data_IF_574817876715
#
_entry.id   IF_574817876715
#
_cell.length_a   1.000
_cell.length_b   1.000
_cell.length_c   1.000
_cell.angle_alpha   90.00
_cell.angle_beta   90.00
_cell.angle_gamma   90.00
#
_symmetry.space_group_name_H-M   'P 1'
#
loop_
_entity.id
_entity.type
_entity.pdbx_description
1 polymer ?
#
# COMPACT_ATOMS: atom_id res chain seq x y z
N UNK A 1 21.48 -19.90 -11.28
CA UNK A 1 22.24 -19.08 -10.69
C UNK A 1 22.05 -17.50 -11.38
N UNK A 2 21.73 -17.57 -12.54
CA UNK A 2 21.04 -16.30 -12.77
C UNK A 2 19.38 -15.96 -12.60
N UNK A 3 18.77 -17.44 -12.55
CA UNK A 3 16.85 -17.01 -12.30
C UNK A 3 16.99 -17.11 -10.81
N UNK A 4 17.75 -17.56 -10.16
CA UNK A 4 17.59 -17.08 -8.40
C UNK A 4 17.93 -15.52 -8.29
N UNK A 5 19.03 -14.74 -8.90
CA UNK A 5 18.83 -13.54 -8.74
C UNK A 5 18.30 -12.74 -9.48
N UNK A 6 17.43 -13.03 -10.92
CA UNK A 6 16.23 -12.26 -11.49
C UNK A 6 14.81 -12.45 -10.20
N UNK A 7 14.67 -13.71 -9.72
CA UNK A 7 13.65 -13.95 -9.22
C UNK A 7 13.39 -12.98 -7.78
N UNK A 8 15.01 -13.11 -6.93
CA UNK A 8 15.22 -11.85 -5.97
C UNK A 8 14.99 -10.52 -6.22
N UNK A 9 14.90 -10.60 -7.44
CA UNK A 9 14.78 -8.85 -7.89
C UNK A 9 14.00 -8.67 -8.36
N UNK A 10 13.17 -9.35 -9.14
CA UNK A 10 11.48 -9.49 -9.12
C UNK A 10 11.02 -9.44 -7.82
N UNK A 11 11.16 -9.72 -7.25
CA UNK A 11 10.38 -9.77 -5.23
C UNK A 11 10.49 -8.41 -4.60
N UNK A 12 11.79 -8.06 -5.11
CA UNK A 12 12.45 -6.37 -4.30
C UNK A 12 11.31 -5.06 -5.10
N UNK A 13 11.52 -5.38 -6.34
CA UNK A 13 10.73 -4.68 -7.22
C UNK A 13 9.13 -4.80 -6.86
N UNK A 14 8.62 -5.75 -6.91
CA UNK A 14 7.14 -6.16 -6.45
C UNK A 14 6.62 -5.19 -4.63
N UNK A 15 7.72 -5.58 -4.02
CA UNK A 15 8.19 -4.83 -2.41
C UNK A 15 8.18 -3.44 -2.59
N UNK A 16 9.09 -2.98 -3.24
CA UNK A 16 8.57 -1.60 -3.92
C UNK A 16 7.92 -0.81 -3.95
N UNK A 17 6.96 -2.04 -4.94
CA UNK A 17 5.81 -1.40 -5.80
C UNK A 17 4.93 -1.10 -4.93
N UNK A 18 4.06 -2.41 -4.00
CA UNK A 18 3.65 -2.19 -3.06
C UNK A 18 3.95 -0.74 -1.87
N UNK A 19 5.03 -1.10 -1.48
CA UNK A 19 5.01 0.01 -0.67
C UNK A 19 5.05 1.39 -1.39
N UNK A 20 5.11 1.54 -2.15
CA UNK A 20 4.86 3.27 -2.73
C UNK A 20 3.39 3.19 -2.73
N UNK A 21 2.50 2.23 -3.58
CA UNK A 21 1.33 2.36 -3.61
C UNK A 21 0.56 1.98 -2.20
N UNK A 22 1.35 1.86 -1.13
CA UNK A 22 0.58 2.02 0.03
C UNK A 22 0.77 3.70 0.52
N UNK A 23 2.13 4.09 0.70
CA UNK A 23 2.35 5.84 0.42
C UNK A 23 1.10 6.80 -0.29
N UNK A 24 0.97 6.12 -1.58
CA UNK A 24 -0.40 6.80 -2.25
C UNK A 24 -1.31 6.94 -1.89
N UNK A 25 -1.70 5.68 -1.64
CA UNK A 25 -3.32 5.49 -1.19
C UNK A 25 -3.35 6.45 0.30
N UNK A 26 -2.54 6.18 1.49
CA UNK A 26 -2.54 6.36 2.76
C UNK A 26 -2.76 8.55 2.37
N UNK A 27 -1.91 9.01 1.47
CA UNK A 27 -1.88 10.44 0.98
C UNK A 27 -3.05 10.04 0.40
N UNK A 28 -3.29 10.25 -0.54
CA UNK A 28 -5.32 10.17 -1.15
C UNK A 28 -5.95 9.54 -0.45
N UNK A 29 -5.97 9.17 0.53
CA UNK A 29 -7.25 8.96 1.93
C UNK A 29 -7.15 10.09 2.68
N UNK A 30 -5.95 10.55 3.15
CA UNK A 30 -5.92 11.62 3.83
C UNK A 30 -6.53 12.86 3.61
N UNK A 31 -5.95 13.55 1.56
CA UNK A 31 -6.40 14.60 0.87
C UNK A 31 -7.98 14.35 0.96
N UNK A 32 -8.78 12.91 0.84
CA UNK A 32 -10.10 13.20 0.39
C UNK A 32 -10.81 13.26 1.46
N UNK A 33 -10.25 12.95 3.22
CA UNK A 33 -10.93 13.33 4.21
C UNK A 33 -10.89 14.63 4.55
N UNK A 34 -9.75 15.32 4.41
CA UNK A 34 -9.43 16.67 4.02
C UNK A 34 -10.71 17.25 3.21
N UNK A 35 -10.85 17.52 1.87
CA UNK A 35 -11.91 17.73 1.31
C UNK A 35 -13.01 17.55 1.36
N UNK A 36 -13.08 16.14 2.55
CA UNK A 36 -14.75 16.19 2.83
C UNK A 36 -15.63 17.08 4.31
N UNK A 37 -13.98 17.77 4.80
CA UNK A 37 -14.24 18.55 6.09
C UNK A 37 -14.41 19.78 5.65
N UNK A 38 -14.52 20.25 4.29
CA UNK A 38 -14.23 22.12 3.65
C UNK A 38 -15.77 21.94 3.11
N UNK A 39 -16.28 20.57 2.49
CA UNK A 39 -17.96 20.67 2.15
C UNK A 39 -18.90 20.78 2.95
N UNK A 40 -19.50 21.46 3.31
CA UNK A 40 -20.74 22.02 3.43
C UNK A 40 -22.17 21.07 3.06
N UNK A 41 -22.49 20.55 2.53
CA UNK A 41 -23.23 19.67 1.90
C UNK A 41 -22.81 18.44 2.19
N UNK A 42 -23.70 18.12 3.08
CA UNK A 42 -23.91 16.72 4.20
C UNK A 42 -23.39 15.42 3.50
N UNK A 43 -24.19 16.03 2.20
CA UNK A 43 -24.61 14.14 1.44
C UNK A 43 -23.42 14.31 0.40
N UNK A 44 -22.61 15.07 -0.29
CA UNK A 44 -21.42 15.50 -0.54
C UNK A 44 -20.44 15.19 0.19
N UNK A 45 -19.96 15.77 1.38
CA UNK A 45 -19.19 15.00 2.46
C UNK A 45 -19.42 13.74 2.82
N UNK A 46 -20.10 13.35 2.99
CA UNK A 46 -20.57 11.29 2.86
C UNK A 46 -19.86 11.13 1.62
N UNK A 47 -19.97 11.01 0.61
CA UNK A 47 -19.37 10.38 -0.25
C UNK A 47 -17.66 11.05 -0.24
N UNK A 48 -17.25 11.56 0.04
CA UNK A 48 -15.73 11.86 -0.05
C UNK A 48 -14.79 11.02 1.26
N UNK A 49 -15.59 11.06 2.42
CA UNK A 49 -15.61 9.95 3.46
C UNK A 49 -15.60 8.59 2.83
N UNK A 50 -16.57 8.53 1.98
CA UNK A 50 -16.63 7.20 1.58
C UNK A 50 -14.97 6.77 1.15
N UNK A 51 -15.02 7.29 0.19
CA UNK A 51 -13.50 7.67 -1.17
C UNK A 51 -12.39 7.78 -0.39
N UNK A 52 -12.49 8.07 0.80
CA UNK A 52 -11.02 8.23 1.51
C UNK A 52 -11.13 7.16 2.48
N UNK A 53 -11.94 7.22 3.12
CA UNK A 53 -11.82 5.35 3.29
C UNK A 53 -11.51 3.96 3.02
N UNK A 54 -12.47 3.92 1.51
CA UNK A 54 -12.05 2.89 0.70
C UNK A 54 -10.38 3.03 0.46
N UNK A 55 -9.74 4.49 0.27
CA UNK A 55 -8.26 4.34 0.19
C UNK A 55 -7.73 3.86 1.15
N UNK A 56 -8.11 3.99 2.10
CA UNK A 56 -7.44 3.88 3.91
C UNK A 56 -7.24 2.01 3.08
N UNK A 57 -8.67 1.66 3.57
CA UNK A 57 -8.86 0.03 3.19
C UNK A 57 -8.16 -0.70 2.02
N UNK A 58 -7.99 -0.03 1.06
CA UNK A 58 -7.05 -0.24 0.28
C UNK A 58 -5.24 -0.49 0.57
N UNK A 59 -5.20 0.33 1.35
CA UNK A 59 -3.72 0.95 2.30
C UNK A 59 -3.27 -0.27 2.92
N UNK A 60 -4.43 -0.90 4.00
CA UNK A 60 -4.62 -1.67 4.63
C UNK A 60 -4.32 -3.18 4.03
N UNK A 61 -4.59 -3.48 3.53
CA UNK A 61 -4.39 -4.57 2.65
C UNK A 61 -2.97 -4.95 2.27
N UNK A 62 -2.74 -3.74 0.84
CA UNK A 62 -1.95 -3.71 0.43
C UNK A 62 -0.33 -3.60 1.84
N UNK A 63 -0.75 -3.31 2.78
CA UNK A 63 0.48 -3.72 4.25
C UNK A 63 0.30 -4.73 4.09
N UNK A 64 -0.61 -5.60 4.37
CA UNK A 64 -0.97 -6.79 4.75
C UNK A 64 -0.10 -8.07 3.45
N UNK A 65 0.08 -7.52 2.39
CA UNK A 65 0.81 -8.19 1.33
C UNK A 65 2.00 -8.14 1.44
N UNK A 66 2.26 -6.80 2.08
CA UNK A 66 3.47 -6.42 2.00
C UNK A 66 4.62 -6.91 2.62
N UNK A 67 4.00 -7.50 4.84
CA UNK A 67 4.29 -7.94 5.49
C UNK A 67 4.55 -9.55 5.04
N UNK A 68 3.72 -10.32 4.52
CA UNK A 68 3.88 -11.42 3.87
C UNK A 68 4.58 -11.68 2.45
N UNK A 69 4.58 -10.80 1.91
CA UNK A 69 5.86 -10.87 1.14
C UNK A 69 7.16 -10.82 1.46
N UNK A 70 7.48 -10.12 2.77
CA UNK A 70 8.76 -9.31 3.12
C UNK A 70 8.89 -10.06 4.17
N UNK A 71 8.05 -11.24 4.63
CA UNK A 71 8.46 -12.42 5.54
C UNK A 71 8.99 -13.53 4.64
N UNK A 72 8.60 -13.85 3.13
CA UNK A 72 8.76 -14.60 2.02
C UNK A 72 10.20 -14.27 2.37
N UNK A 73 10.22 -13.06 1.32
CA UNK A 73 11.83 -12.70 1.25
C UNK A 73 12.76 -12.56 1.64
N UNK A 74 12.52 -12.61 2.99
CA UNK A 74 13.71 -12.71 4.01
C UNK A 74 14.09 -14.22 4.47
N UNK A 75 12.91 -15.05 4.41
CA UNK A 75 13.29 -16.23 4.49
C UNK A 75 14.09 -17.05 3.70
N UNK A 76 13.75 -16.21 2.04
CA UNK A 76 14.60 -17.45 1.06
C UNK A 76 16.08 -16.47 0.98
N UNK A 77 15.80 -15.00 1.03
CA UNK A 77 17.23 -14.77 0.94
C UNK A 77 18.14 -13.76 1.60
N UNK A 78 17.60 -14.18 3.27
CA UNK A 78 18.19 -13.18 4.39
C UNK A 78 18.50 -14.24 5.16
N UNK A 79 18.80 -15.28 5.23
CA UNK A 79 18.69 -16.10 5.99
C UNK A 79 20.22 -16.89 5.78
N UNK A 80 21.54 -16.38 5.65
CA UNK A 80 22.36 -16.55 6.37
C UNK A 80 23.92 -15.84 6.83
N UNK A 81 24.14 -15.53 7.44
CA UNK A 81 24.90 -14.82 8.83
C UNK A 81 25.75 -14.02 7.74
#
# INVERSE_FOLDING_TARGET
MSEDLDARKAMLDQLKTIRNSIFVLEGLADETAQMASEISDRFESEVWREIARRHRVKALELQGQYAALSTEYTARYRSEP
#
